data_IF_995933355270
#
_entry.id   IF_995933355270
#
_cell.length_a   1.000
_cell.length_b   1.000
_cell.length_c   1.000
_cell.angle_alpha   90.00
_cell.angle_beta   90.00
_cell.angle_gamma   90.00
#
_symmetry.space_group_name_H-M   'P 1'
#
loop_
_entity.id
_entity.type
_entity.pdbx_description
1 polymer ?
#
# COMPACT_ATOMS: atom_id res chain seq x y z
N UNK A 1 0.94 5.43 19.72
CA UNK A 1 -0.08 5.16 20.27
C UNK A 1 -1.61 4.79 19.25
N UNK A 2 -1.47 3.83 18.50
CA UNK A 2 -2.42 4.26 17.33
C UNK A 2 -3.78 3.30 17.91
N UNK A 3 -4.88 4.18 17.54
CA UNK A 3 -6.35 3.89 17.95
C UNK A 3 -6.80 3.42 16.73
N UNK A 4 -7.79 2.53 16.14
CA UNK A 4 -8.51 2.09 15.29
C UNK A 4 -8.08 1.88 13.99
N UNK A 5 -8.41 0.31 13.92
CA UNK A 5 -8.36 -0.21 12.24
C UNK A 5 -10.00 -0.59 12.10
N UNK A 6 -10.72 0.52 11.06
CA UNK A 6 -11.78 0.32 11.02
C UNK A 6 -12.07 -0.09 9.55
N UNK A 7 -11.45 -1.36 8.94
CA UNK A 7 -11.73 -1.74 7.37
C UNK A 7 -13.55 -2.00 7.57
N UNK A 8 -14.32 -0.94 7.02
CA UNK A 8 -15.60 -0.79 6.01
C UNK A 8 -15.47 -1.77 4.92
N UNK A 9 -16.48 -2.63 4.61
CA UNK A 9 -16.64 -3.47 3.86
C UNK A 9 -17.07 -2.50 2.41
N UNK A 10 -16.31 -1.49 2.60
CA UNK A 10 -16.50 -1.23 1.05
C UNK A 10 -15.02 -0.74 0.32
N UNK A 11 -14.50 -0.95 0.79
CA UNK A 11 -13.15 -1.44 -0.21
C UNK A 11 -11.98 -0.10 -0.08
N UNK A 12 -12.54 1.17 0.64
CA UNK A 12 -11.65 2.38 0.53
C UNK A 12 -11.22 2.61 2.12
N UNK A 13 -10.08 2.34 2.45
CA UNK A 13 -9.03 3.16 3.67
C UNK A 13 -8.38 4.41 3.09
N UNK A 14 -9.17 5.43 4.22
CA UNK A 14 -8.32 6.50 4.02
C UNK A 14 -7.75 6.89 5.65
N UNK A 15 -6.58 6.67 5.99
CA UNK A 15 -5.78 7.08 7.26
C UNK A 15 -5.79 8.79 7.07
N UNK A 16 -6.60 9.46 8.07
CA UNK A 16 -6.45 10.84 8.02
C UNK A 16 -5.20 11.17 8.50
N UNK A 17 -4.87 10.69 9.49
CA UNK A 17 -3.94 10.90 10.40
C UNK A 17 -2.40 10.96 10.69
N UNK A 18 -1.95 10.90 9.64
CA UNK A 18 -0.44 11.02 9.18
C UNK A 18 -0.47 12.65 8.20
N UNK A 19 0.92 12.86 8.43
CA UNK A 19 1.64 14.10 7.71
C UNK A 19 1.49 14.15 6.47
N UNK A 20 1.38 13.00 5.72
CA UNK A 20 0.94 12.54 4.08
C UNK A 20 -0.08 11.64 4.26
N UNK A 21 -1.24 12.14 3.75
CA UNK A 21 -2.29 11.14 3.85
C UNK A 21 -2.43 10.37 2.70
N UNK A 22 -2.81 9.19 2.82
CA UNK A 22 -2.88 8.09 1.54
C UNK A 22 -4.17 7.78 1.60
N UNK A 23 -4.63 7.13 0.36
CA UNK A 23 -6.13 6.42 -0.21
C UNK A 23 -5.56 5.21 -0.57
N UNK A 24 -6.32 4.29 -0.74
CA UNK A 24 -6.86 2.77 -1.20
C UNK A 24 -7.39 1.74 -1.13
N UNK A 25 -7.22 0.55 -2.41
CA UNK A 25 -8.43 -0.25 -2.30
C UNK A 25 -7.90 -1.52 -1.76
N UNK A 26 -8.70 -2.44 -1.26
CA UNK A 26 -8.42 -4.26 -0.74
C UNK A 26 -9.44 -4.53 -1.45
N UNK A 27 -9.46 -5.61 -2.66
CA UNK A 27 -10.18 -6.53 -2.91
C UNK A 27 -9.60 -8.14 -2.66
N UNK A 28 -10.61 -8.69 -2.60
CA UNK A 28 -10.58 -10.08 -2.11
C UNK A 28 -11.68 -10.90 -3.32
N UNK A 29 -11.48 -11.91 -3.55
CA UNK A 29 -12.31 -12.99 -3.83
C UNK A 29 -12.40 -14.46 -3.30
N UNK A 30 -13.07 -15.11 -3.21
CA UNK A 30 -13.07 -16.46 -3.14
C UNK A 30 -12.79 -17.48 -3.85
N UNK A 31 -11.36 -18.36 -3.18
CA UNK A 31 -10.39 -19.33 -3.51
C UNK A 31 -11.14 -20.44 -4.41
N UNK A 32 -10.67 -20.47 -5.54
CA UNK A 32 -11.12 -21.13 -6.29
C UNK A 32 -10.36 -22.55 -6.24
N UNK A 33 -10.87 -24.02 -6.53
CA UNK A 33 -10.20 -24.97 -6.31
C UNK A 33 -8.98 -25.28 -7.64
N UNK A 34 -7.82 -25.53 -6.77
CA UNK A 34 -6.44 -25.68 -7.27
C UNK A 34 -5.50 -24.70 -7.44
N UNK A 35 -6.19 -23.51 -7.11
CA UNK A 35 -5.30 -22.24 -7.10
C UNK A 35 -4.99 -21.53 -5.78
N UNK A 36 -3.66 -20.92 -6.10
CA UNK A 36 -3.45 -20.30 -4.68
C UNK A 36 -4.29 -19.01 -4.99
N UNK A 37 -4.76 -18.35 -3.13
CA UNK A 37 -5.42 -17.44 -2.93
C UNK A 37 -4.86 -16.31 -2.30
N UNK A 38 -5.23 -14.86 -2.55
CA UNK A 38 -4.22 -13.82 -1.80
C UNK A 38 -5.63 -12.77 -1.77
N UNK A 39 -5.44 -12.40 -1.02
CA UNK A 39 -5.84 -10.35 -0.98
C UNK A 39 -4.87 -9.22 -1.92
N UNK A 40 -5.65 -8.67 -2.79
CA UNK A 40 -4.58 -7.47 -3.44
C UNK A 40 -4.90 -6.20 -2.98
N UNK A 41 -3.86 -5.33 -2.83
CA UNK A 41 -3.74 -4.09 -1.88
C UNK A 41 -3.35 -3.33 -2.96
N UNK A 42 -4.10 -2.15 -3.17
CA UNK A 42 -3.06 -0.85 -3.72
C UNK A 42 -3.45 0.37 -2.84
N UNK A 43 -2.28 1.08 -2.84
CA UNK A 43 -2.39 2.46 -2.27
C UNK A 43 -1.82 3.24 -3.03
N UNK A 44 -2.24 4.60 -2.60
CA UNK A 44 -0.93 6.05 -3.03
C UNK A 44 -0.40 7.12 -1.74
N UNK A 45 0.32 7.39 -1.65
CA UNK A 45 0.83 8.24 -0.53
C UNK A 45 1.07 9.22 -1.19
N UNK A 46 -0.01 11.08 -0.82
CA UNK A 46 0.85 11.90 -1.16
C UNK A 46 1.67 12.75 -0.48
N UNK A 47 2.99 13.33 -0.92
CA UNK A 47 3.81 13.44 -0.22
C UNK A 47 4.02 14.91 0.04
N UNK A 48 3.10 15.78 -0.23
CA UNK A 48 2.71 17.49 -0.34
C UNK A 48 4.00 18.26 -0.16
N UNK A 49 4.60 18.27 1.07
CA UNK A 49 6.28 18.82 1.33
C UNK A 49 7.09 19.04 0.26
N UNK A 50 6.97 16.84 -0.24
CA UNK A 50 8.11 17.03 -1.02
C UNK A 50 7.58 16.99 -2.88
N UNK A 51 6.59 17.36 -2.88
CA UNK A 51 6.15 17.50 -4.22
C UNK A 51 5.79 16.04 -5.17
N UNK A 52 5.75 15.11 -4.28
CA UNK A 52 6.15 13.76 -5.18
C UNK A 52 4.77 12.63 -4.31
N UNK A 53 3.96 11.92 -5.05
CA UNK A 53 3.52 10.80 -4.76
C UNK A 53 4.14 9.07 -5.05
N UNK A 54 3.82 8.75 -4.01
CA UNK A 54 4.14 6.94 -4.51
C UNK A 54 3.19 6.23 -4.24
N UNK A 55 2.89 5.14 -5.39
CA UNK A 55 1.49 4.33 -5.28
C UNK A 55 2.06 2.89 -5.19
N UNK A 56 1.81 2.10 -4.32
CA UNK A 56 1.82 0.85 -4.18
C UNK A 56 0.46 -0.20 -4.46
N UNK A 57 1.17 -1.39 -4.87
CA UNK A 57 0.42 -2.46 -5.54
C UNK A 57 1.03 -3.29 -5.05
N UNK A 58 0.06 -4.86 -4.60
CA UNK A 58 0.91 -5.66 -4.39
C UNK A 58 -0.24 -6.57 -3.58
N UNK A 59 0.25 -7.51 -2.60
CA UNK A 59 -0.58 -8.71 -1.90
C UNK A 59 -0.63 -8.94 -0.35
N UNK A 60 -1.65 -8.76 0.24
CA UNK A 60 -1.67 -9.49 1.65
C UNK A 60 -2.14 -11.02 1.62
N UNK A 61 -1.12 -11.40 2.92
CA UNK A 61 -1.25 -13.05 2.80
C UNK A 61 -1.71 -13.02 4.02
N UNK A 62 -3.06 -13.44 4.59
CA UNK A 62 -3.78 -13.30 5.49
C UNK A 62 -3.60 -15.18 6.21
N UNK A 63 -3.09 -16.17 6.01
CA UNK A 63 -3.22 -17.39 6.69
C UNK A 63 -1.60 -17.66 7.12
N UNK A 64 -0.49 -16.99 6.63
CA UNK A 64 0.87 -17.16 7.41
C UNK A 64 1.01 -17.12 8.59
N UNK A 65 1.42 -17.25 9.45
CA UNK A 65 1.85 -17.15 10.93
C UNK A 65 2.44 -15.15 10.90
N UNK A 66 2.81 -14.43 10.51
CA UNK A 66 3.22 -13.30 9.79
C UNK A 66 2.28 -12.93 8.80
N UNK A 67 1.68 -12.18 9.21
CA UNK A 67 0.63 -10.85 8.17
C UNK A 67 2.10 -10.36 7.35
N UNK A 68 1.77 -10.06 6.25
CA UNK A 68 2.48 -9.20 5.65
C UNK A 68 2.34 -8.92 4.37
N UNK A 69 2.23 -7.58 3.86
CA UNK A 69 2.07 -6.89 2.65
C UNK A 69 3.16 -6.93 1.57
N UNK A 70 3.47 -7.50 0.81
CA UNK A 70 4.55 -7.55 -0.57
C UNK A 70 4.42 -6.85 -1.39
N UNK A 71 4.64 -5.46 -1.67
CA UNK A 71 4.25 -4.50 -2.63
C UNK A 71 5.46 -4.50 -3.66
N UNK A 72 4.67 -3.99 -4.87
CA UNK A 72 6.15 -3.00 -5.87
C UNK A 72 5.64 -1.78 -5.74
N UNK A 73 6.68 -0.43 -6.32
CA UNK A 73 5.95 0.80 -5.62
C UNK A 73 6.55 1.35 -7.07
N UNK A 74 5.95 2.70 -7.15
CA UNK A 74 6.14 4.21 -8.37
C UNK A 74 6.20 5.23 -7.53
N UNK A 75 7.52 6.06 -7.40
CA UNK A 75 7.73 6.92 -7.03
C UNK A 75 7.97 8.30 -8.35
N UNK A 76 7.03 8.90 -7.98
CA UNK A 76 6.55 10.39 -9.28
C UNK A 76 7.10 11.59 -8.59
N UNK A 77 8.23 12.47 -8.90
CA UNK A 77 8.47 13.32 -8.35
C UNK A 77 8.13 14.39 -9.19
N UNK A 78 7.74 15.97 -9.12
CA UNK A 78 7.41 17.25 -9.67
C UNK A 78 8.68 17.91 -9.82
N UNK A 79 9.94 17.92 -9.14
CA UNK A 79 11.19 18.21 -8.95
C UNK A 79 12.00 17.12 -9.21
N UNK A 80 13.32 17.33 -10.15
CA UNK A 80 13.92 16.16 -10.00
C UNK A 80 15.24 16.78 -10.86
N UNK A 81 16.55 16.54 -10.57
CA UNK A 81 17.93 16.87 -11.69
C UNK A 81 17.96 16.66 -13.06
N UNK A 82 17.07 15.38 -13.19
CA UNK A 82 17.40 14.83 -14.45
C UNK A 82 15.50 14.63 -15.25
N UNK A 83 15.59 14.60 -16.24
CA UNK A 83 14.36 14.39 -16.91
C UNK A 83 14.34 12.68 -16.87
N UNK A 84 15.11 11.90 -17.13
CA UNK A 84 14.94 10.52 -16.63
C UNK A 84 15.19 9.36 -15.37
N UNK A 85 14.87 10.83 -13.97
CA UNK A 85 14.81 10.71 -12.67
C UNK A 85 13.81 10.87 -11.91
N UNK A 86 12.70 11.02 -12.62
CA UNK A 86 11.45 11.58 -12.47
C UNK A 86 10.38 10.19 -11.86
N UNK A 87 11.09 9.29 -12.35
CA UNK A 87 9.58 7.95 -11.94
C UNK A 87 11.33 7.19 -11.31
N UNK A 88 10.59 7.03 -9.89
CA UNK A 88 11.43 5.33 -9.79
C UNK A 88 10.71 4.30 -9.15
N UNK A 89 11.40 3.25 -9.23
CA UNK A 89 10.45 2.15 -8.53
C UNK A 89 11.35 0.99 -8.00
N UNK A 90 10.56 0.35 -7.10
CA UNK A 90 11.28 -1.16 -6.67
C UNK A 90 10.09 -1.56 -5.78
N UNK A 91 10.59 -2.53 -4.47
CA UNK A 91 9.46 -3.05 -3.42
C UNK A 91 9.70 -2.68 -2.36
N UNK A 92 8.72 -3.24 -1.52
CA UNK A 92 8.38 -2.96 -0.23
C UNK A 92 8.01 -4.35 0.10
N UNK A 93 8.26 -4.34 2.03
CA UNK A 93 7.45 -5.37 2.64
C UNK A 93 6.99 -4.96 3.47
N UNK A 94 5.93 -4.74 3.71
CA UNK A 94 4.92 -4.01 5.59
C UNK A 94 5.00 -4.95 6.13
N UNK A 95 5.13 -5.29 7.50
CA UNK A 95 4.82 -6.13 8.85
C UNK A 95 3.91 -6.14 9.53
N UNK A 96 3.11 -6.43 10.15
CA UNK A 96 3.00 -6.47 11.27
C UNK A 96 3.49 -6.25 12.70
N UNK A 97 3.82 -4.96 13.21
CA UNK A 97 4.88 -4.92 14.32
C UNK A 97 4.06 -4.98 15.34
N UNK A 98 3.91 -6.46 16.77
CA UNK A 98 3.13 -6.95 17.51
C UNK A 98 4.22 -6.12 18.38
N UNK A 99 3.93 -5.28 19.13
CA UNK A 99 4.05 -4.71 20.34
C UNK A 99 2.89 -4.77 21.47
#
# INVERSE_FOLDING_TARGET
MIYGLEIEMLGIVVLQESFNPFIGWVNYQSPQPASDNTVVVCFSVHWGQYGSVTTWNGTYDLEKQNPMIKTQWLLVRSNSKFVWDHMLTGSSTFMLNKN
#
